data_IF_499206847933
#
_entry.id   IF_499206847933
#
_cell.length_a   1.000
_cell.length_b   1.000
_cell.length_c   1.000
_cell.angle_alpha   90.00
_cell.angle_beta   90.00
_cell.angle_gamma   90.00
#
_symmetry.space_group_name_H-M   'P 1'
#
loop_
_entity.id
_entity.type
_entity.pdbx_description
1 polymer ?
#
# COMPACT_ATOMS: atom_id res chain seq x y z
N UNK A 1 -1.40 -11.66 24.98
CA UNK A 1 -1.08 -10.24 25.37
C UNK A 1 -2.73 -9.51 24.68
N UNK A 2 -3.32 -9.33 25.67
CA UNK A 2 -4.64 -8.83 25.24
C UNK A 2 -4.46 -7.23 25.11
N UNK A 3 -5.31 -6.96 23.81
CA UNK A 3 -4.60 -6.15 22.86
C UNK A 3 -5.89 -5.19 23.55
N UNK A 4 -5.72 -3.76 24.60
CA UNK A 4 -6.65 -3.04 24.77
C UNK A 4 -7.52 -2.93 23.87
N UNK A 5 -9.18 -1.93 24.61
CA UNK A 5 -9.70 -1.54 23.02
C UNK A 5 -9.72 -0.74 22.60
N UNK A 6 -8.49 -0.14 22.59
CA UNK A 6 -8.13 1.36 21.75
C UNK A 6 -7.06 1.23 20.89
N UNK A 7 -7.03 -0.01 20.06
CA UNK A 7 -6.27 -0.08 18.93
C UNK A 7 -7.06 -0.24 18.36
N UNK A 8 -6.47 0.59 16.67
CA UNK A 8 -6.97 0.86 15.51
C UNK A 8 -7.62 -0.31 14.93
N UNK A 9 -7.12 -1.81 15.17
CA UNK A 9 -7.12 -2.87 14.41
C UNK A 9 -6.95 -4.06 15.45
N UNK A 10 -7.62 -4.83 15.58
CA UNK A 10 -7.33 -5.95 16.79
C UNK A 10 -6.73 -7.33 15.52
N UNK A 11 -6.05 -8.02 16.34
CA UNK A 11 -5.03 -9.13 15.66
C UNK A 11 -6.27 -9.98 14.92
N UNK A 12 -7.09 -10.29 16.24
CA UNK A 12 -7.79 -11.27 15.29
C UNK A 12 -9.05 -11.00 14.13
N UNK A 13 -9.16 -9.89 14.07
CA UNK A 13 -10.16 -8.90 12.78
C UNK A 13 -8.75 -9.47 11.30
N UNK A 14 -7.39 -8.83 11.89
CA UNK A 14 -6.73 -9.10 10.67
C UNK A 14 -6.77 -10.31 10.26
N UNK A 15 -5.95 -11.38 11.55
CA UNK A 15 -6.18 -12.93 10.94
C UNK A 15 -7.81 -13.65 10.71
N UNK A 16 -8.89 -12.64 10.85
CA UNK A 16 -10.01 -13.52 10.23
C UNK A 16 -9.93 -12.99 8.58
N UNK A 17 -9.69 -11.87 8.40
CA UNK A 17 -9.23 -11.64 6.91
C UNK A 17 -8.50 -11.73 6.28
N UNK A 18 -7.42 -12.54 6.89
CA UNK A 18 -6.48 -12.82 6.16
C UNK A 18 -6.57 -14.18 5.38
N UNK A 19 -5.81 -13.82 3.67
CA UNK A 19 -6.31 -15.61 3.24
C UNK A 19 -4.54 -15.90 2.62
N UNK A 20 -4.11 -16.67 2.18
CA UNK A 20 -3.31 -17.21 1.78
C UNK A 20 -3.16 -17.19 0.04
N UNK A 21 -2.55 -16.38 -0.55
CA UNK A 21 -2.22 -16.48 -1.74
C UNK A 21 -0.33 -15.68 -2.45
N UNK A 22 -0.26 -15.71 -3.44
CA UNK A 22 1.01 -15.54 -4.02
C UNK A 22 0.62 -13.55 -4.61
N UNK A 23 1.74 -13.04 -3.91
CA UNK A 23 1.88 -12.11 -4.40
C UNK A 23 1.75 -11.57 -6.12
N UNK A 24 0.83 -10.35 -6.39
CA UNK A 24 0.83 -10.08 -7.58
C UNK A 24 1.83 -9.08 -8.18
N UNK A 25 3.20 -9.71 -9.14
CA UNK A 25 3.90 -8.64 -9.28
C UNK A 25 3.78 -7.64 -10.83
N UNK A 26 2.24 -7.81 -11.45
CA UNK A 26 1.75 -7.49 -13.03
C UNK A 26 0.39 -7.64 -13.23
N UNK A 27 -0.13 -7.15 -13.96
CA UNK A 27 -1.68 -7.29 -14.00
C UNK A 27 -1.68 -8.54 -15.24
N UNK A 28 -2.66 -9.34 -15.50
CA UNK A 28 -2.92 -10.09 -15.90
C UNK A 28 -3.98 -10.16 -17.02
N UNK A 29 -4.28 -8.52 -17.10
CA UNK A 29 -5.25 -8.17 -17.79
C UNK A 29 -6.68 -8.10 -17.51
N UNK A 30 -7.13 -8.63 -16.45
CA UNK A 30 -8.70 -8.43 -16.13
C UNK A 30 -8.65 -7.79 -14.43
N UNK A 31 -8.24 -7.41 -13.93
CA UNK A 31 -8.28 -6.69 -12.64
C UNK A 31 -7.84 -5.12 -12.65
N UNK A 32 -8.04 -4.51 -11.51
CA UNK A 32 -8.05 -2.90 -11.71
C UNK A 32 -7.12 -2.80 -10.48
N UNK A 33 -6.21 -2.19 -9.96
CA UNK A 33 -5.21 -2.04 -8.70
C UNK A 33 -5.32 -0.52 -8.73
N UNK A 34 -5.17 -0.32 -7.45
CA UNK A 34 -4.99 1.19 -6.60
C UNK A 34 -3.26 0.41 -6.28
N UNK A 35 -2.78 1.66 -6.54
CA UNK A 35 -1.12 2.02 -5.95
C UNK A 35 -0.95 3.30 -5.35
N UNK A 36 0.10 3.13 -4.18
CA UNK A 36 0.12 4.00 -3.20
C UNK A 36 1.21 3.97 -3.09
N UNK A 37 1.89 5.16 -2.41
CA UNK A 37 3.27 5.73 -2.34
C UNK A 37 3.23 6.22 -1.75
N UNK A 38 4.24 5.94 -0.27
CA UNK A 38 4.84 7.21 0.66
C UNK A 38 6.09 7.58 0.52
N UNK A 39 6.26 8.65 -0.04
CA UNK A 39 7.95 9.00 -0.36
C UNK A 39 8.78 9.42 1.05
N UNK A 40 8.95 8.68 1.65
CA UNK A 40 10.16 9.51 2.44
C UNK A 40 11.07 10.18 2.34
N UNK A 41 11.89 11.10 3.49
CA UNK A 41 12.46 12.38 3.00
C UNK A 41 13.87 11.93 2.78
N UNK A 42 14.55 11.14 4.44
CA UNK A 42 15.67 11.12 5.18
C UNK A 42 15.86 9.77 5.50
N UNK A 43 14.99 9.49 6.49
CA UNK A 43 15.27 8.56 7.25
C UNK A 43 14.44 7.40 7.97
N UNK A 44 13.17 7.49 6.88
CA UNK A 44 12.35 7.18 6.74
C UNK A 44 12.19 5.87 5.65
N UNK A 45 11.25 5.04 6.03
CA UNK A 45 11.48 3.93 4.39
C UNK A 45 10.30 4.78 3.46
N UNK A 46 10.73 4.97 2.18
CA UNK A 46 9.73 4.97 1.11
C UNK A 46 8.95 3.47 0.94
N UNK A 47 7.65 3.33 1.10
CA UNK A 47 6.73 2.37 0.71
C UNK A 47 5.83 2.35 -0.14
N UNK A 48 5.54 1.50 -1.49
CA UNK A 48 4.91 1.69 -2.53
C UNK A 48 4.25 0.38 -1.84
N UNK A 49 2.74 0.63 -1.90
CA UNK A 49 1.61 -0.34 -1.77
C UNK A 49 1.16 -0.45 -3.07
N UNK A 50 0.54 -1.72 -3.56
CA UNK A 50 -0.40 -2.49 -4.22
C UNK A 50 -1.89 -3.51 -3.71
N UNK A 51 -3.27 -2.28 -4.34
CA UNK A 51 -3.74 -3.51 -4.04
C UNK A 51 -4.55 -3.71 -5.08
N UNK A 52 -5.27 -4.82 -5.44
CA UNK A 52 -6.46 -5.17 -6.03
C UNK A 52 -7.64 -4.64 -5.96
N UNK A 53 -8.51 -4.17 -6.86
CA UNK A 53 -9.77 -3.77 -6.49
C UNK A 53 -10.53 -4.45 -7.31
N UNK A 54 -11.45 -4.94 -6.40
CA UNK A 54 -12.93 -6.01 -6.84
C UNK A 54 -13.74 -6.20 -6.31
N UNK A 55 -14.95 -6.69 -6.95
CA UNK A 55 -16.50 -6.33 -6.68
C UNK A 55 -16.26 -8.23 -6.05
N UNK A 56 -17.31 -8.05 -4.93
CA UNK A 56 -17.87 -8.63 -4.31
C UNK A 56 -19.35 -9.12 -4.36
N UNK A 57 -20.07 -10.15 -4.37
CA UNK A 57 -21.42 -9.71 -4.50
C UNK A 57 -22.31 -9.47 -3.69
N UNK A 58 -21.88 -10.04 -2.54
CA UNK A 58 -22.14 -9.83 -1.37
C UNK A 58 -21.73 -8.58 -0.42
N UNK A 59 -20.64 -7.93 -0.58
CA UNK A 59 -19.58 -7.01 0.08
C UNK A 59 -19.26 -5.88 -0.39
N UNK A 60 -19.90 -5.91 -1.81
CA UNK A 60 -19.80 -4.78 -3.30
C UNK A 60 -18.39 -4.48 -2.98
N UNK A 61 -17.44 -3.36 -2.93
CA UNK A 61 -16.24 -3.36 -3.50
C UNK A 61 -15.42 -3.76 -2.24
N UNK A 62 -14.54 -4.02 -2.90
CA UNK A 62 -13.33 -4.50 -1.50
C UNK A 62 -11.85 -4.99 -2.13
N UNK A 63 -11.28 -4.62 -1.35
CA UNK A 63 -9.43 -4.41 -1.90
C UNK A 63 -8.91 -5.59 -1.20
N UNK A 64 -7.84 -6.38 -2.03
CA UNK A 64 -6.48 -7.15 -1.75
C UNK A 64 -5.34 -6.57 -2.15
N UNK A 65 -4.87 -6.43 -0.66
CA UNK A 65 -3.30 -6.28 -0.68
C UNK A 65 -2.27 -6.94 -1.84
N UNK A 66 -1.90 -6.77 -2.46
CA UNK A 66 -1.29 -7.73 -3.68
C UNK A 66 0.23 -7.71 -3.76
N UNK A 67 0.78 -6.36 -3.37
CA UNK A 67 1.91 -5.95 -3.54
C UNK A 67 2.58 -5.10 -2.02
N UNK A 68 3.82 -5.20 -1.87
CA UNK A 68 4.30 -3.80 -0.72
C UNK A 68 5.79 -4.03 -1.52
N UNK A 69 6.81 -2.60 -1.62
CA UNK A 69 7.70 -2.63 -1.89
C UNK A 69 8.43 -1.80 -0.72
N UNK A 70 9.45 -1.66 0.54
CA UNK A 70 10.29 -1.17 0.20
C UNK A 70 11.20 -0.43 -0.10
N UNK A 71 11.56 0.74 -0.59
CA UNK A 71 12.30 1.35 -1.86
C UNK A 71 13.68 1.74 -1.10
N UNK A 72 14.23 0.57 -0.28
CA UNK A 72 15.48 0.65 0.07
C UNK A 72 16.47 -0.12 -0.66
N UNK A 73 17.89 0.38 -0.45
CA UNK A 73 18.96 -0.70 -1.07
C UNK A 73 19.99 -1.20 0.09
N UNK A 74 20.49 -2.47 0.04
CA UNK A 74 20.98 -2.58 1.16
C UNK A 74 22.57 -2.96 0.74
N UNK A 75 23.45 -1.84 1.55
CA UNK A 75 24.78 -1.87 0.90
C UNK A 75 25.42 -3.40 1.46
N UNK A 76 26.80 -3.90 0.88
CA UNK A 76 27.62 -4.78 1.10
C UNK A 76 27.30 -5.27 2.52
N UNK A 77 27.95 -4.32 3.83
CA UNK A 77 27.86 -4.41 5.16
C UNK A 77 26.20 -4.55 5.85
N UNK A 78 24.95 -5.13 5.04
CA UNK A 78 23.74 -5.10 5.15
C UNK A 78 22.83 -3.74 6.38
N UNK A 79 23.54 -2.81 6.03
CA UNK A 79 23.15 -1.37 6.51
C UNK A 79 21.98 -1.48 4.85
N UNK A 80 20.85 -0.32 5.53
CA UNK A 80 19.82 -0.14 4.52
C UNK A 80 20.02 1.34 3.99
N UNK A 81 19.57 1.90 2.78
CA UNK A 81 20.07 3.10 2.32
C UNK A 81 18.88 3.67 1.47
N UNK A 82 18.33 4.82 1.95
CA UNK A 82 17.35 5.30 1.39
C UNK A 82 17.72 5.24 -0.18
N UNK A 83 16.71 4.46 -1.37
CA UNK A 83 17.06 4.93 -2.98
C UNK A 83 17.17 6.55 -3.28
N UNK A 84 17.67 6.40 -3.78
CA UNK A 84 17.84 8.82 -4.35
C UNK A 84 16.10 8.50 -5.28
N UNK A 85 16.02 9.40 -4.79
CA UNK A 85 14.09 9.89 -5.86
C UNK A 85 14.61 9.49 -7.03
N UNK A 86 15.53 9.55 -8.06
CA UNK A 86 15.37 9.93 -9.43
C UNK A 86 14.70 8.00 -9.15
N UNK A 87 15.83 7.42 -9.25
CA UNK A 87 15.62 5.69 -8.61
C UNK A 87 14.07 5.39 -8.44
N UNK A 88 13.84 5.95 -7.14
CA UNK A 88 12.32 5.94 -6.40
C UNK A 88 11.35 6.03 -7.60
N UNK A 89 11.58 6.87 -8.42
CA UNK A 89 10.44 7.84 -9.23
C UNK A 89 10.76 6.17 -10.31
N UNK A 90 11.89 5.92 -10.86
CA UNK A 90 11.87 4.89 -11.85
C UNK A 90 11.23 3.72 -11.66
N UNK A 91 11.61 3.09 -10.71
CA UNK A 91 10.58 1.79 -9.85
C UNK A 91 9.19 1.85 -9.77
N UNK A 92 8.84 3.19 -9.26
CA UNK A 92 7.30 3.47 -9.14
C UNK A 92 7.03 3.31 -10.68
N UNK A 93 7.41 4.28 -11.44
CA UNK A 93 7.17 4.38 -12.57
C UNK A 93 7.03 3.00 -13.53
N UNK A 94 7.67 2.19 -13.14
CA UNK A 94 7.97 0.67 -13.85
C UNK A 94 7.00 -0.27 -13.59
N UNK A 95 6.73 -0.10 -11.92
CA UNK A 95 5.04 -0.64 -11.55
C UNK A 95 4.19 0.19 -12.08
N UNK A 96 3.89 1.04 -12.15
CA UNK A 96 2.53 1.72 -13.16
C UNK A 96 2.73 0.76 -14.31
N UNK A 97 4.10 0.86 -15.30
CA UNK A 97 3.71 0.06 -16.34
C UNK A 97 3.44 -1.38 -16.13
N UNK A 98 3.97 -2.14 -15.06
CA UNK A 98 3.37 -3.54 -14.97
C UNK A 98 2.20 -3.35 -14.31
N UNK A 99 1.15 -3.02 -13.65
CA UNK A 99 0.22 -2.93 -13.31
C UNK A 99 -1.25 -2.44 -14.68
N UNK A 100 -0.25 -2.00 -15.02
CA UNK A 100 -1.35 -1.52 -16.45
C UNK A 100 -0.91 -2.22 -17.83
N UNK A 101 -0.26 -3.16 -17.80
CA UNK A 101 -0.12 -4.06 -18.66
C UNK A 101 0.59 -2.97 -20.13
N UNK A 102 1.12 -2.36 -19.40
CA UNK A 102 1.81 -1.45 -20.62
C UNK A 102 0.87 -1.03 -21.42
N UNK A 103 -0.28 -0.83 -21.19
CA UNK A 103 -1.08 0.27 -22.26
C UNK A 103 -0.60 1.67 -21.70
N UNK A 104 -1.20 2.67 -23.10
CA UNK A 104 -1.00 4.23 -22.79
C UNK A 104 -2.14 4.67 -22.11
N UNK A 105 -2.62 4.23 -21.71
CA UNK A 105 -4.01 4.92 -21.37
C UNK A 105 -4.19 3.85 -19.88
N UNK A 106 -4.57 4.86 -18.60
CA UNK A 106 -4.39 3.80 -17.44
C UNK A 106 -5.83 2.46 -17.37
N UNK A 107 -5.89 2.06 -18.36
CA UNK A 107 -7.22 1.15 -18.10
C UNK A 107 -6.95 -0.34 -16.83
N UNK A 108 -5.67 -0.60 -16.37
CA UNK A 108 -5.31 -1.73 -15.09
C UNK A 108 -5.53 -0.92 -13.74
N UNK A 109 -5.39 0.44 -14.21
CA UNK A 109 -5.00 1.53 -12.64
C UNK A 109 -6.17 2.00 -12.41
N UNK A 110 -7.09 2.34 -10.70
CA UNK A 110 -7.53 2.83 -11.05
C UNK A 110 -7.62 4.31 -10.32
N UNK A 111 -6.76 4.60 -9.24
CA UNK A 111 -6.17 5.43 -8.80
C UNK A 111 -4.62 4.82 -8.51
N UNK A 112 -4.30 6.26 -8.37
CA UNK A 112 -2.90 6.73 -7.86
C UNK A 112 -3.00 7.42 -6.29
N UNK A 113 -2.18 7.17 -4.98
CA UNK A 113 -2.62 7.94 -3.96
C UNK A 113 -1.11 8.11 -3.52
N UNK A 114 -0.99 9.69 -3.37
CA UNK A 114 0.51 9.99 -2.68
C UNK A 114 0.73 10.38 -1.29
N UNK A 115 1.21 9.88 -0.39
CA UNK A 115 1.27 11.07 0.80
C UNK A 115 1.98 12.66 0.47
N UNK A 116 1.46 13.75 0.37
CA UNK A 116 1.44 15.10 -0.27
C UNK A 116 2.17 15.70 1.23
N UNK A 117 1.95 14.84 2.21
CA UNK A 117 2.42 15.67 4.08
C UNK A 117 3.39 16.74 3.99
N UNK A 118 3.78 17.10 4.94
CA UNK A 118 4.25 18.54 5.42
C UNK A 118 5.22 18.81 4.92
N UNK A 119 6.46 17.73 4.46
CA UNK A 119 7.61 17.18 4.29
C UNK A 119 7.94 18.33 2.56
N UNK A 120 6.30 18.18 1.86
CA UNK A 120 6.66 18.59 0.18
C UNK A 120 7.49 17.22 -0.57
N UNK A 121 7.82 16.43 0.03
CA UNK A 121 8.23 14.99 -0.83
C UNK A 121 7.46 14.55 -1.82
N UNK A 122 5.96 14.27 -1.55
CA UNK A 122 4.94 13.68 -2.40
C UNK A 122 4.07 14.40 -3.75
N UNK A 123 4.36 16.14 -3.10
CA UNK A 123 3.88 16.96 -3.92
C UNK A 123 4.43 16.96 -5.41
N UNK A 124 6.51 17.19 -4.39
CA UNK A 124 7.69 16.69 -6.28
C UNK A 124 7.05 16.05 -6.65
N UNK A 125 7.09 14.77 -6.34
CA UNK A 125 6.39 13.48 -6.32
C UNK A 125 5.32 13.21 -7.53
N UNK A 126 4.60 14.03 -7.32
CA UNK A 126 3.50 13.96 -8.18
C UNK A 126 3.54 15.05 -9.22
N UNK A 127 4.50 15.98 -9.46
CA UNK A 127 5.05 16.95 -10.44
C UNK A 127 5.79 16.27 -11.36
N UNK A 128 6.34 15.07 -10.97
CA UNK A 128 7.37 14.23 -11.55
C UNK A 128 6.57 13.34 -12.00
N UNK A 129 5.10 12.86 -11.99
CA UNK A 129 4.23 12.00 -12.96
C UNK A 129 3.35 13.04 -13.67
N UNK A 130 3.56 14.00 -13.59
CA UNK A 130 2.70 14.93 -14.66
C UNK A 130 2.99 14.43 -16.34
N UNK A 131 4.78 14.53 -16.54
CA UNK A 131 4.95 14.34 -17.88
C UNK A 131 4.74 12.93 -18.61
N UNK A 132 4.55 12.86 -19.47
CA UNK A 132 4.67 11.24 -20.78
C UNK A 132 6.16 10.86 -20.13
N UNK A 133 6.15 9.58 -19.87
CA UNK A 133 6.96 9.00 -19.64
C UNK A 133 7.80 7.52 -20.41
N UNK A 134 9.06 7.36 -20.89
CA UNK A 134 8.79 5.96 -21.54
C UNK A 134 9.14 5.00 -20.36
N UNK A 135 8.26 3.62 -20.32
CA UNK A 135 8.68 3.17 -19.69
C UNK A 135 9.57 1.44 -19.81
N UNK A 136 9.81 1.25 -19.18
CA UNK A 136 10.46 -0.18 -19.25
C UNK A 136 10.29 -1.62 -20.75
N UNK A 137 9.09 -1.34 -20.88
CA UNK A 137 8.34 -1.34 -22.38
C UNK A 137 9.27 -0.93 -23.52
N UNK A 138 9.62 0.31 -23.22
CA UNK A 138 10.07 1.22 -24.54
C UNK A 138 8.42 2.03 -25.18
N UNK A 139 7.65 1.49 -24.52
CA UNK A 139 6.63 2.40 -24.93
C UNK A 139 6.74 3.84 -24.30
N UNK A 140 6.01 5.00 -24.57
CA UNK A 140 5.31 6.48 -24.15
C UNK A 140 4.26 5.45 -23.40
N UNK A 141 4.30 6.05 -22.00
CA UNK A 141 3.23 6.23 -20.99
C UNK A 141 2.70 7.47 -20.86
N UNK A 142 1.32 7.95 -20.27
CA UNK A 142 1.03 9.29 -19.80
C UNK A 142 1.35 9.14 -18.99
N UNK A 143 1.35 10.75 -18.37
CA UNK A 143 1.70 11.79 -17.20
C UNK A 143 0.37 11.21 -16.47
N UNK A 144 0.18 11.10 -15.44
CA UNK A 144 -0.76 11.08 -14.46
C UNK A 144 -0.69 12.75 -13.85
N UNK A 145 -2.33 13.35 -13.36
CA UNK A 145 -2.30 14.58 -12.60
C UNK A 145 -3.63 14.41 -11.47
N UNK A 146 -3.43 15.09 -10.62
CA UNK A 146 -4.62 15.32 -9.08
C UNK A 146 -5.60 16.27 -9.77
N UNK A 147 -7.06 16.30 -10.53
CA UNK A 147 -7.74 17.28 -10.88
C UNK A 147 -8.41 18.03 -9.81
N UNK A 148 -8.02 17.47 -8.60
CA UNK A 148 -8.75 18.23 -7.29
C UNK A 148 -7.95 19.13 -6.41
N UNK A 149 -6.20 18.56 -6.70
CA UNK A 149 -5.82 19.52 -6.46
C UNK A 149 -5.40 20.89 -6.54
N UNK A 150 -5.71 22.24 -5.57
CA UNK A 150 -5.53 23.33 -6.26
C UNK A 150 -4.30 23.69 -6.48
N UNK A 151 -3.10 23.02 -6.38
CA UNK A 151 -2.08 23.48 -6.88
C UNK A 151 -1.61 22.64 -8.51
N UNK A 152 -2.28 21.39 -8.33
CA UNK A 152 -2.26 20.66 -9.68
C UNK A 152 -2.71 21.26 -11.06
N UNK A 153 -4.17 21.86 -10.39
CA UNK A 153 -5.00 22.64 -11.34
C UNK A 153 -4.26 23.67 -12.37
N UNK A 154 -3.32 24.10 -11.64
CA UNK A 154 -2.67 25.09 -12.15
C UNK A 154 -1.46 24.20 -13.53
N UNK A 155 -1.48 23.25 -13.72
CA UNK A 155 -0.99 22.65 -14.87
C UNK A 155 -1.58 22.11 -15.55
N UNK A 156 -2.78 21.99 -15.55
CA UNK A 156 -3.92 20.97 -16.56
C UNK A 156 -3.33 21.56 -17.75
N UNK A 157 -3.52 22.58 -18.50
CA UNK A 157 -3.74 23.41 -19.29
C UNK A 157 -2.37 22.81 -20.05
N UNK A 158 -1.11 22.81 -19.09
CA UNK A 158 -0.05 22.22 -19.85
C UNK A 158 0.68 20.67 -20.14
N UNK A 159 -0.56 20.14 -19.37
CA UNK A 159 -0.38 18.90 -19.68
C UNK A 159 -1.79 18.35 -20.20
N UNK A 160 -2.66 18.45 -20.81
CA UNK A 160 -3.42 18.26 -21.26
C UNK A 160 -3.76 16.49 -21.65
N UNK A 161 -2.43 15.54 -21.85
CA UNK A 161 -2.36 14.26 -22.10
C UNK A 161 -2.56 13.56 -20.54
N UNK A 162 -2.24 14.34 -19.65
CA UNK A 162 -2.12 13.35 -18.40
C UNK A 162 -3.17 12.93 -17.43
N UNK A 163 -3.71 11.82 -17.31
CA UNK A 163 -4.68 11.09 -16.76
C UNK A 163 -5.37 11.76 -15.39
N UNK A 164 -6.38 11.62 -14.98
CA UNK A 164 -6.77 12.12 -14.23
C UNK A 164 -7.18 11.37 -12.90
N UNK A 165 -5.94 10.55 -12.29
CA UNK A 165 -6.05 9.01 -11.76
C UNK A 165 -4.78 9.55 -10.71
N UNK A 166 -4.28 10.60 -10.10
CA UNK A 166 -3.32 10.67 -9.48
C UNK A 166 -4.41 11.32 -8.38
N UNK A 167 -4.19 10.69 -6.82
CA UNK A 167 -4.46 11.83 -5.52
C UNK A 167 -3.71 12.02 -4.24
N UNK A 168 -3.07 13.07 -4.69
CA UNK A 168 -2.48 13.75 -3.63
C UNK A 168 -2.80 14.08 -2.18
N UNK A 169 -2.90 13.30 -0.69
CA UNK A 169 -3.17 12.98 0.03
C UNK A 169 -2.53 13.99 1.21
N UNK A 170 -3.20 14.41 2.36
CA UNK A 170 -2.29 14.70 3.30
C UNK A 170 -2.36 14.49 4.43
N UNK A 171 -1.96 13.56 4.96
CA UNK A 171 -2.49 13.18 7.03
C UNK A 171 -2.13 14.61 7.57
N UNK A 172 -1.87 15.32 7.58
CA UNK A 172 -1.75 16.40 8.31
C UNK A 172 -3.18 17.28 8.27
N UNK A 173 -4.05 17.25 7.29
CA UNK A 173 -5.47 17.52 7.13
C UNK A 173 -6.24 16.36 8.04
N UNK A 174 -6.27 15.40 7.48
CA UNK A 174 -7.38 14.93 7.44
C UNK A 174 -6.95 12.93 7.85
N UNK A 175 -5.77 13.00 9.04
CA UNK A 175 -5.13 12.15 9.63
C UNK A 175 -6.34 11.39 10.44
N UNK A 176 -7.01 12.07 10.88
CA UNK A 176 -8.36 11.02 11.38
C UNK A 176 -9.25 10.39 10.76
N UNK A 177 -9.97 11.37 10.20
CA UNK A 177 -10.89 10.82 9.26
C UNK A 177 -10.70 9.33 8.25
N UNK A 178 -9.01 9.56 7.54
CA UNK A 178 -8.46 8.59 7.47
C UNK A 178 -7.95 7.17 7.78
N UNK A 179 -7.93 7.87 8.74
CA UNK A 179 -7.24 5.75 10.04
C UNK A 179 -8.66 5.37 10.18
N UNK A 180 -10.23 6.47 10.67
CA UNK A 180 -11.05 5.93 11.02
C UNK A 180 -12.54 4.99 9.79
N UNK A 181 -12.04 5.58 8.36
CA UNK A 181 -12.49 4.83 7.23
C UNK A 181 -11.57 3.55 7.20
N UNK A 182 -10.41 3.28 7.22
CA UNK A 182 -9.80 2.12 7.53
C UNK A 182 -9.75 1.20 8.46
N UNK A 183 -10.33 2.20 9.73
CA UNK A 183 -10.63 0.76 10.89
C UNK A 183 -12.18 0.21 10.31
N UNK A 184 -13.01 0.90 9.67
CA UNK A 184 -14.24 0.82 9.22
C UNK A 184 -13.99 -0.57 8.03
N UNK A 185 -13.80 -0.06 7.43
CA UNK A 185 -13.31 -0.99 6.05
C UNK A 185 -12.61 -2.72 6.57
N UNK A 186 -11.68 -2.63 7.57
CA UNK A 186 -11.19 -3.30 8.11
C UNK A 186 -12.15 -4.13 8.92
N UNK A 187 -12.79 -3.91 9.70
CA UNK A 187 -13.93 -4.48 10.72
C UNK A 187 -14.61 -4.63 9.78
N UNK A 188 -15.41 -4.07 8.68
CA UNK A 188 -16.42 -4.72 7.87
C UNK A 188 -15.68 -6.06 7.00
N UNK A 189 -14.86 -6.29 7.10
CA UNK A 189 -13.56 -7.14 5.86
C UNK A 189 -13.69 -7.03 4.45
N UNK A 190 -13.63 -5.81 4.42
CA UNK A 190 -13.67 -5.28 2.93
C UNK A 190 -12.35 -5.24 2.28
N UNK A 191 -10.97 -5.53 3.23
CA UNK A 191 -9.52 -5.36 2.97
C UNK A 191 -9.19 -7.20 3.25
N UNK A 192 -8.63 -7.65 2.38
CA UNK A 192 -8.50 -9.00 2.17
C UNK A 192 -6.34 -8.35 2.48
N UNK A 193 -6.21 -9.32 3.53
CA UNK A 193 -4.73 -9.51 3.93
C UNK A 193 -3.88 -10.40 3.41
N UNK A 194 -2.57 -10.47 2.90
CA UNK A 194 -1.92 -11.96 2.57
C UNK A 194 -2.06 -12.44 4.33
N UNK A 195 -1.78 -13.86 4.14
CA UNK A 195 -1.55 -14.65 5.58
C UNK A 195 0.16 -15.22 5.62
N UNK A 196 0.35 -14.45 6.36
CA UNK A 196 2.32 -14.55 6.79
C UNK A 196 2.33 -15.91 6.18
N UNK A 197 3.97 -15.68 5.98
CA UNK A 197 5.12 -17.32 5.58
C UNK A 197 5.01 -17.79 7.07
N UNK A 198 5.32 -19.35 7.26
CA UNK A 198 5.44 -20.08 8.50
C UNK A 198 7.00 -19.95 8.74
N UNK A 199 7.48 -20.40 10.11
CA UNK A 199 8.94 -20.46 10.64
C UNK A 199 9.98 -21.02 9.69
N UNK A 200 9.19 -21.93 8.61
CA UNK A 200 10.12 -22.49 7.09
C UNK A 200 10.17 -20.93 5.81
N UNK A 201 9.75 -20.33 5.73
CA UNK A 201 9.24 -18.96 4.79
C UNK A 201 8.04 -19.75 3.91
N UNK A 202 7.30 -20.91 4.13
CA UNK A 202 6.86 -20.98 3.33
C UNK A 202 5.25 -21.11 3.50
N UNK A 203 3.89 -21.05 2.03
CA UNK A 203 2.71 -20.44 2.32
C UNK A 203 1.76 -20.95 2.55
N UNK A 204 1.19 -21.63 3.11
CA UNK A 204 0.58 -22.61 3.35
C UNK A 204 -1.38 -22.87 3.31
N UNK A 205 -1.79 -23.58 2.27
CA UNK A 205 -2.96 -23.37 1.45
C UNK A 205 -3.70 -24.41 2.06
N UNK A 206 -4.59 -24.57 2.71
CA UNK A 206 -5.76 -24.96 2.93
C UNK A 206 -6.71 -26.09 1.72
N UNK A 207 -6.23 -27.21 1.34
CA UNK A 207 -6.53 -27.69 0.14
C UNK A 207 -7.80 -28.87 0.57
N UNK A 208 -9.29 -28.80 0.20
CA UNK A 208 -9.58 -29.89 0.01
C UNK A 208 -9.17 -31.49 -0.85
N UNK A 209 -9.73 -32.69 -0.12
CA UNK A 209 -8.93 -33.90 -0.69
C UNK A 209 -10.03 -34.50 -1.26
N UNK A 210 -10.13 -35.21 -2.46
CA UNK A 210 -11.12 -35.70 -3.21
C UNK A 210 -12.05 -36.39 -2.21
N UNK A 211 -12.05 -36.92 -0.82
CA UNK A 211 -12.90 -37.70 0.13
C UNK A 211 -13.45 -36.55 0.93
N UNK A 212 -13.31 -35.42 1.09
CA UNK A 212 -13.88 -34.48 1.47
C UNK A 212 -12.98 -33.85 2.93
N UNK A 213 -12.27 -34.34 3.18
CA UNK A 213 -11.54 -33.92 4.29
C UNK A 213 -10.48 -32.86 3.92
N UNK A 214 -10.11 -31.62 4.52
CA UNK A 214 -9.25 -30.84 4.61
C UNK A 214 -7.51 -31.59 4.96
N UNK A 215 -7.05 -30.84 4.13
CA UNK A 215 -5.25 -31.03 4.31
C UNK A 215 -4.53 -29.93 3.94
N UNK A 216 -3.42 -29.42 4.32
CA UNK A 216 -2.11 -28.40 4.10
C UNK A 216 -1.51 -28.78 3.29
N UNK A 217 -0.95 -27.87 2.59
CA UNK A 217 -0.34 -27.74 1.26
C UNK A 217 0.98 -27.01 1.67
N UNK A 218 2.06 -27.21 1.62
CA UNK A 218 2.97 -25.99 1.94
C UNK A 218 3.51 -25.99 0.32
N UNK A 219 3.53 -24.51 0.26
CA UNK A 219 4.52 -24.48 -0.65
C UNK A 219 5.91 -23.01 -0.69
N UNK A 220 6.78 -22.98 -1.58
CA UNK A 220 7.70 -22.32 -1.07
C UNK A 220 8.22 -21.46 -1.96
N UNK A 221 7.58 -20.11 -1.98
CA UNK A 221 7.72 -18.80 -2.59
C UNK A 221 9.26 -18.43 -2.45
N UNK A 222 9.09 -17.81 -3.67
CA UNK A 222 10.25 -17.14 -4.06
C UNK A 222 10.74 -15.69 -3.65
N UNK A 223 11.86 -15.29 -3.95
CA UNK A 223 12.23 -14.33 -3.09
C UNK A 223 11.81 -12.73 -2.98
N UNK A 224 11.62 -12.26 -4.55
CA UNK A 224 10.55 -11.44 -4.27
C UNK A 224 9.07 -11.63 -3.76
N UNK A 225 8.28 -12.54 -3.65
CA UNK A 225 6.97 -13.13 -3.23
C UNK A 225 7.36 -13.30 -1.34
N UNK A 226 8.67 -13.38 -0.88
CA UNK A 226 8.77 -13.61 0.07
C UNK A 226 8.67 -12.20 1.10
N UNK A 227 9.72 -11.18 0.12
CA UNK A 227 9.90 -9.78 0.56
C UNK A 227 9.00 -8.88 0.63
N UNK A 228 7.44 -9.12 -0.16
CA UNK A 228 6.40 -8.65 -0.55
C UNK A 228 5.42 -8.77 0.50
N UNK A 229 5.62 -9.95 0.99
CA UNK A 229 4.62 -10.55 2.04
C UNK A 229 5.08 -10.14 3.65
N UNK A 230 6.52 -10.53 3.59
CA UNK A 230 7.22 -9.78 4.79
C UNK A 230 6.78 -8.14 5.01
N UNK A 231 6.81 -7.39 4.29
CA UNK A 231 6.47 -5.96 4.14
C UNK A 231 4.90 -5.84 4.11
N UNK A 232 3.92 -6.48 3.78
CA UNK A 232 2.43 -6.38 4.48
C UNK A 232 2.54 -7.21 5.59
N UNK A 233 3.37 -7.32 6.02
CA UNK A 233 2.90 -8.08 7.96
C UNK A 233 3.67 -7.02 8.45
N UNK A 234 4.83 -6.42 8.28
CA UNK A 234 5.03 -5.31 8.70
C UNK A 234 3.88 -4.14 9.03
N UNK A 235 3.44 -4.01 7.83
CA UNK A 235 1.84 -3.20 7.61
C UNK A 235 0.86 -3.60 8.53
N UNK A 236 0.78 -4.84 8.64
CA UNK A 236 -0.47 -5.51 9.77
C UNK A 236 0.07 -5.38 11.24
N UNK A 237 1.43 -5.40 11.44
CA UNK A 237 2.03 -5.30 12.92
C UNK A 237 2.15 -3.52 13.46
N UNK A 238 1.80 -3.02 12.21
CA UNK A 238 2.12 -1.78 12.59
C UNK A 238 0.68 -1.14 12.15
N UNK A 239 -0.64 -1.64 12.28
CA UNK A 239 -1.81 -1.27 11.86
C UNK A 239 -2.17 -1.81 13.55
N UNK A 240 -1.45 -2.54 13.91
CA UNK A 240 -2.12 -3.22 15.31
C UNK A 240 -1.36 -2.42 16.30
N UNK A 241 -0.42 -1.83 16.06
CA UNK A 241 0.44 -1.34 16.82
C UNK A 241 -0.10 -0.04 16.95
N UNK A 242 -1.31 0.80 16.67
CA UNK A 242 -1.76 1.76 16.71
C UNK A 242 -3.15 1.66 17.97
N UNK A 243 -2.99 3.08 18.16
CA UNK A 243 -4.29 3.06 18.91
C UNK A 243 -4.78 4.50 19.20
N UNK A 244 -6.59 4.54 19.14
CA UNK A 244 -6.97 5.89 19.22
C UNK A 244 -6.84 6.43 20.92
N UNK A 245 -5.88 7.37 20.96
CA UNK A 245 -6.18 8.69 21.76
C UNK A 245 -7.23 9.46 21.88
N UNK A 246 -7.92 9.50 23.13
CA UNK A 246 -8.54 10.82 23.55
C UNK A 246 -7.81 11.98 24.41
N UNK A 247 -7.65 13.16 23.64
CA UNK A 247 -6.84 14.24 24.24
C UNK A 247 -7.59 14.82 25.79
N UNK A 248 -6.89 15.22 26.31
CA UNK A 248 -8.12 16.30 27.65
C UNK A 248 -8.93 17.80 26.86
N UNK A 249 -8.49 18.34 25.60
CA UNK A 249 -8.91 18.95 25.06
C UNK A 249 -10.26 18.39 24.33
N UNK A 250 -10.95 17.03 24.23
CA UNK A 250 -12.14 16.49 23.41
C UNK A 250 -11.33 15.92 22.09
N UNK A 251 -9.96 16.02 21.66
CA UNK A 251 -9.46 15.41 20.45
C UNK A 251 -8.62 14.61 19.92
N UNK A 252 -9.14 13.82 19.40
CA UNK A 252 -8.94 12.19 18.82
C UNK A 252 -7.80 12.34 18.18
N UNK A 253 -6.60 11.30 18.44
CA UNK A 253 -5.39 11.12 17.60
C UNK A 253 -5.08 9.40 17.53
N UNK A 254 -4.64 9.59 16.54
CA UNK A 254 -4.21 7.85 16.45
C UNK A 254 -2.39 8.20 16.65
N UNK A 255 -2.07 7.57 17.57
CA UNK A 255 -0.51 7.14 17.88
C UNK A 255 0.01 6.09 17.95
N UNK A 256 1.00 5.66 18.26
CA UNK A 256 2.25 4.31 18.63
C UNK A 256 1.56 3.80 19.94
N UNK A 257 1.14 2.41 19.68
CA UNK A 257 0.72 2.03 21.50
C UNK A 257 2.16 2.14 21.93
N UNK A 258 2.82 2.26 23.83
CA UNK A 258 3.86 1.93 23.84
C UNK A 258 4.60 0.77 23.85
N UNK A 259 3.98 -0.59 23.15
CA UNK A 259 4.87 -1.67 22.91
C UNK A 259 5.19 -1.44 21.34
N UNK A 260 4.69 -0.61 20.67
CA UNK A 260 5.05 -0.60 19.15
C UNK A 260 6.06 -0.01 18.89
N UNK A 261 6.11 1.13 20.05
CA UNK A 261 7.40 2.09 20.04
C UNK A 261 8.58 1.50 20.70
N UNK A 262 8.25 1.04 21.87
CA UNK A 262 9.44 -0.41 22.20
C UNK A 262 10.03 -0.96 21.30
N UNK A 263 9.41 -1.44 20.13
CA UNK A 263 9.43 -2.32 19.41
C UNK A 263 10.28 -1.54 17.85
N UNK A 264 10.41 -0.21 17.57
CA UNK A 264 10.91 0.47 16.48
C UNK A 264 9.95 0.28 15.43
N UNK A 265 8.36 0.04 15.67
CA UNK A 265 8.01 -0.18 14.83
C UNK A 265 7.93 1.71 13.99
N UNK A 266 7.65 1.66 13.06
CA UNK A 266 7.38 2.84 11.93
C UNK A 266 5.94 3.31 12.04
N UNK A 267 5.68 4.60 11.17
CA UNK A 267 4.34 4.34 10.87
C UNK A 267 4.19 4.68 8.71
N UNK A 268 5.30 4.24 8.26
CA UNK A 268 5.49 4.19 6.84
C UNK A 268 4.58 2.75 6.14
N UNK A 269 4.52 2.25 6.23
CA UNK A 269 3.67 1.05 5.97
C UNK A 269 2.36 1.29 6.23
N UNK A 270 1.94 1.54 7.22
CA UNK A 270 0.56 1.71 7.71
C UNK A 270 0.19 3.27 6.81
N UNK A 271 0.86 4.11 6.58
CA UNK A 271 0.49 5.05 5.82
C UNK A 271 -0.13 4.78 4.05
N UNK A 272 1.05 3.95 3.81
CA UNK A 272 0.61 3.15 2.44
C UNK A 272 -0.81 2.67 2.20
N UNK A 273 -1.16 1.54 3.75
CA UNK A 273 -2.17 0.90 3.73
C UNK A 273 -3.70 1.69 3.82
N UNK A 274 -3.55 3.02 4.79
CA UNK A 274 -4.07 3.79 4.40
C UNK A 274 -5.12 4.56 3.64
N UNK A 275 -3.78 5.26 2.85
CA UNK A 275 -4.05 5.38 1.40
C UNK A 275 -5.10 4.90 0.50
N UNK A 276 -4.44 3.74 0.59
CA UNK A 276 -5.48 2.81 -0.63
C UNK A 276 -7.32 2.05 0.17
N UNK A 277 -7.15 2.83 1.16
CA UNK A 277 -8.40 2.64 1.57
C UNK A 277 -9.05 3.57 1.78
N UNK A 278 -9.08 4.92 1.15
CA UNK A 278 -9.04 6.34 0.85
C UNK A 278 -10.23 5.97 -0.73
#
# INVERSE_FOLDING_TARGET
MDQGEDVLVKRTTIEKFSKTYYPDFENDGTRKYILTYDPASRLDNSVVLVAELFRDEEKGLMLKLVNMVNLVERAKDGTSMVIQKPKQMEIFKNMMVDYNLGYVDYEGIDSVFIDAGAGGGGFEVGQHLLTDFKGKDGRLHRGIIDPENEYMKLYKDDYPSADPILNLFSFKKDKTAAYEATQAMINQGLVIFPKGLNVRNELEFEVENPDGSMSIKYEKPGLDEINSITQMDLAKEELMGMQKTKKPNGTIVFEQTPAAKSNNLHDDWIQSTILVTL
#
